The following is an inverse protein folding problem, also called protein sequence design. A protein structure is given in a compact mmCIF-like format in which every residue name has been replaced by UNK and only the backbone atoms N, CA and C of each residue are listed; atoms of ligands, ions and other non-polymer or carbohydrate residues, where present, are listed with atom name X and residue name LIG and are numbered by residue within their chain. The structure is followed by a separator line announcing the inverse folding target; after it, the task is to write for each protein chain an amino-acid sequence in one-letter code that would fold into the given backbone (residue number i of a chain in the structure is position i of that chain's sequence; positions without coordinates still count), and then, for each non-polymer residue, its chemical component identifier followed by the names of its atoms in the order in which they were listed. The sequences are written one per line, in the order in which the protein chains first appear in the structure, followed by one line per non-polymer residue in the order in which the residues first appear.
data_IF_502606779342
#
_entry.id   IF_502606779342
#
_cell.length_a   1.000
_cell.length_b   1.000
_cell.length_c   1.000
_cell.angle_alpha   90.00
_cell.angle_beta   90.00
_cell.angle_gamma   90.00
#
_symmetry.space_group_name_H-M   'P 1'
#
loop_
_entity.id
_entity.type
_entity.pdbx_description
1 polymer ?
#
# COMPACT_ATOMS: atom_id res chain seq x y z
N UNK A 1 27.18 5.07 -3.00
CA UNK A 1 26.73 6.16 -3.00
C UNK A 1 25.56 6.28 -1.85
N UNK A 2 25.24 7.21 -0.94
CA UNK A 2 24.31 7.41 -0.04
C UNK A 2 22.63 7.48 -0.70
N UNK A 3 21.97 6.25 -1.04
CA UNK A 3 20.63 6.34 -1.65
C UNK A 3 19.81 7.30 -0.31
N UNK A 4 19.41 8.04 -1.44
CA UNK A 4 18.32 8.85 -0.40
C UNK A 4 16.93 9.50 -1.03
N UNK A 5 15.93 9.63 0.06
CA UNK A 5 14.61 10.06 -0.63
C UNK A 5 14.35 11.18 -0.46
N UNK A 6 13.60 11.85 -1.55
CA UNK A 6 13.04 13.18 -1.23
C UNK A 6 12.35 13.54 0.19
N UNK A 7 11.92 14.42 0.73
CA UNK A 7 11.49 14.73 1.60
C UNK A 7 9.31 14.03 1.73
N UNK A 8 9.36 14.82 0.15
CA UNK A 8 8.00 14.43 -0.20
C UNK A 8 7.93 13.08 -0.15
N UNK A 9 8.96 12.24 -0.78
CA UNK A 9 8.95 10.92 -1.21
C UNK A 9 8.77 9.71 0.19
N UNK A 10 9.16 10.04 1.14
CA UNK A 10 9.64 9.85 2.38
C UNK A 10 8.11 9.55 3.13
N UNK A 11 7.47 10.96 3.06
CA UNK A 11 5.88 11.42 3.44
C UNK A 11 5.09 10.80 2.62
N UNK A 12 4.78 10.34 2.00
CA UNK A 12 4.49 9.26 0.71
C UNK A 12 4.45 7.86 0.93
N UNK A 13 5.35 7.80 2.16
CA UNK A 13 5.70 6.26 2.00
C UNK A 13 5.32 6.12 3.66
N UNK A 14 5.27 7.03 4.67
CA UNK A 14 4.81 6.75 5.93
C UNK A 14 3.40 7.08 5.87
N UNK A 15 2.85 7.37 4.76
CA UNK A 15 0.80 7.96 4.48
C UNK A 15 0.42 6.21 4.21
N UNK A 16 1.81 5.81 3.29
CA UNK A 16 0.85 4.46 2.78
C UNK A 16 1.24 3.41 3.47
N UNK A 17 2.27 3.32 4.78
CA UNK A 17 2.53 2.28 5.64
C UNK A 17 1.44 2.56 7.24
N UNK A 18 1.13 3.62 7.33
CA UNK A 18 0.15 4.01 8.19
C UNK A 18 -1.15 3.03 7.67
N UNK A 19 -1.59 3.62 6.11
CA UNK A 19 -2.96 3.05 5.73
C UNK A 19 -2.51 1.25 5.75
N UNK A 20 -1.62 0.56 5.21
CA UNK A 20 -1.38 -1.00 5.59
C UNK A 20 -1.51 -0.68 6.98
N UNK A 21 -0.84 -0.22 7.58
CA UNK A 21 -1.18 -0.52 9.25
C UNK A 21 -2.37 -1.14 9.82
N UNK A 22 -3.28 0.20 9.10
CA UNK A 22 -4.96 -0.01 9.86
C UNK A 22 -5.24 -1.12 9.02
N UNK A 23 -5.14 -1.48 7.58
CA UNK A 23 -5.62 -2.34 6.93
C UNK A 23 -5.12 -3.66 7.78
N UNK A 24 -3.85 -4.12 8.16
CA UNK A 24 -4.12 -4.81 8.83
C UNK A 24 -4.52 -5.21 10.07
N UNK A 25 -4.76 -4.15 10.99
CA UNK A 25 -5.40 -4.07 12.39
C UNK A 25 -6.72 -4.74 11.89
N UNK A 26 -7.41 -4.05 10.58
CA UNK A 26 -8.85 -4.88 10.59
C UNK A 26 -8.89 -5.98 9.87
N UNK A 27 -7.74 -6.33 9.05
CA UNK A 27 -7.97 -8.26 9.30
C UNK A 27 -7.70 -8.74 9.76
N UNK A 28 -6.60 -8.28 10.76
CA UNK A 28 -6.19 -8.92 12.59
C UNK A 28 -7.76 -9.30 12.93
N UNK A 29 -8.93 -8.35 13.35
CA UNK A 29 -10.31 -8.54 13.51
C UNK A 29 -10.80 -9.18 13.27
N UNK A 30 -10.78 -8.96 11.70
CA UNK A 30 -11.98 -9.97 10.84
C UNK A 30 -11.80 -11.58 11.04
N UNK A 31 -9.90 -12.03 10.97
CA UNK A 31 -9.72 -13.04 11.32
C UNK A 31 -9.97 -13.52 12.43
N UNK A 32 -9.87 -12.79 13.83
CA UNK A 32 -9.94 -13.34 14.94
C UNK A 32 -11.72 -13.71 15.49
N UNK A 33 -12.45 -12.53 15.08
CA UNK A 33 -13.73 -12.53 15.63
C UNK A 33 -14.69 -12.88 14.66
N UNK A 34 -14.43 -13.17 13.14
CA UNK A 34 -15.45 -13.64 12.56
C UNK A 34 -15.96 -12.48 11.87
N UNK A 35 -15.60 -11.50 11.86
CA UNK A 35 -16.22 -10.11 12.13
C UNK A 35 -15.85 -9.49 10.14
N UNK A 36 -17.16 -10.10 9.61
CA UNK A 36 -17.55 -9.26 8.14
C UNK A 36 -17.46 -7.84 8.20
N UNK A 37 -17.67 -7.12 9.09
CA UNK A 37 -17.83 -5.61 8.89
C UNK A 37 -16.37 -5.34 8.76
N UNK A 38 -15.60 -5.55 9.35
CA UNK A 38 -13.90 -5.49 9.60
C UNK A 38 -13.58 -5.94 8.61
N UNK A 39 -13.92 -7.36 7.77
CA UNK A 39 -13.65 -7.83 6.52
C UNK A 39 -13.97 -6.71 5.26
N UNK A 40 -14.99 -5.97 5.39
CA UNK A 40 -16.07 -5.54 4.18
C UNK A 40 -15.09 -4.08 4.58
N UNK A 41 -14.37 -3.18 5.54
CA UNK A 41 -13.58 -2.42 5.33
C UNK A 41 -12.19 -2.29 5.26
N UNK A 42 -11.51 -3.63 5.30
CA UNK A 42 -10.34 -3.92 4.53
C UNK A 42 -10.61 -3.65 2.63
N UNK A 43 -11.75 -3.67 2.46
CA UNK A 43 -11.28 -3.49 0.87
C UNK A 43 -11.49 -2.40 0.15
N UNK A 44 -12.34 -1.79 1.35
CA UNK A 44 -12.29 -0.26 1.29
C UNK A 44 -11.12 0.63 1.48
N UNK A 45 -10.28 -0.05 2.19
CA UNK A 45 -8.51 0.32 2.47
C UNK A 45 -8.01 0.38 1.70
N UNK A 46 -8.29 -0.91 0.99
CA UNK A 46 -7.20 -1.42 0.09
C UNK A 46 -7.07 -0.73 -1.52
N UNK A 47 -8.81 -0.37 -1.94
CA UNK A 47 -8.76 0.57 -3.14
C UNK A 47 -8.25 2.02 -2.46
N UNK A 48 -8.28 2.60 -1.72
CA UNK A 48 -7.64 4.20 -1.15
C UNK A 48 -5.50 3.46 -1.35
N UNK A 49 -5.36 2.53 -0.85
CA UNK A 49 -4.23 1.86 -0.81
C UNK A 49 -3.96 2.12 -2.42
N UNK A 50 -4.24 0.91 -3.19
CA UNK A 50 -3.91 1.10 -4.64
C UNK A 50 -4.61 2.69 -5.35
N UNK A 51 -5.26 3.55 -5.18
CA UNK A 51 -5.32 5.16 -5.69
C UNK A 51 -3.41 5.65 -5.06
N UNK A 52 -3.53 5.70 -3.45
CA UNK A 52 -2.19 6.40 -3.55
C UNK A 52 -1.08 5.74 -3.94
N UNK A 53 -0.77 4.38 -4.31
CA UNK A 53 0.26 3.73 -4.95
C UNK A 53 0.82 4.42 -6.28
N UNK A 54 -0.55 4.03 -7.10
CA UNK A 54 -0.71 5.03 -8.56
C UNK A 54 -0.01 6.80 -8.30
N UNK A 55 -1.11 6.86 -7.50
CA UNK A 55 -0.29 8.56 -7.69
C UNK A 55 1.01 8.92 -6.66
N UNK A 56 1.53 7.95 -6.20
CA UNK A 56 2.82 8.14 -5.71
C UNK A 56 3.75 7.79 -7.16
N UNK A 57 3.55 6.76 -7.22
CA UNK A 57 4.16 6.41 -8.67
C UNK A 57 4.06 7.20 -10.07
N UNK A 58 2.68 8.16 -9.79
CA UNK A 58 3.28 9.41 -11.21
C UNK A 58 3.81 10.38 -10.51
N UNK A 59 3.66 10.54 -8.97
CA UNK A 59 4.58 12.05 -8.26
C UNK A 59 6.11 11.28 -8.44
N UNK A 60 6.88 10.42 -8.52
CA UNK A 60 8.36 9.89 -8.61
C UNK A 60 8.59 9.89 -9.39
N UNK A 61 8.04 9.58 -10.58
CA UNK A 61 8.11 9.69 -12.34
C UNK A 61 8.39 11.80 -12.41
N UNK A 62 7.52 12.09 -11.95
CA UNK A 62 8.03 13.83 -11.86
C UNK A 62 9.01 14.12 -11.55
N UNK A 63 9.22 13.28 -10.42
CA UNK A 63 10.75 13.59 -9.52
C UNK A 63 11.84 13.22 -10.11
N UNK A 64 11.82 12.22 -10.93
CA UNK A 64 12.88 11.71 -11.62
C UNK A 64 13.20 12.71 -13.06
N UNK A 65 12.19 13.05 -13.47
CA UNK A 65 12.13 13.84 -14.86
C UNK A 65 12.77 15.48 -14.13
N UNK A 66 12.30 15.82 -13.04
CA UNK A 66 12.96 17.16 -12.56
C UNK A 66 14.70 16.88 -11.98
N UNK A 67 14.99 16.16 -12.02
CA UNK A 67 16.04 15.66 -11.26
C UNK A 67 16.16 15.60 -10.06
N UNK A 68 14.86 15.96 -9.18
CA UNK A 68 14.70 15.92 -7.33
C UNK A 68 15.36 14.64 -7.16
N UNK A 69 15.11 13.50 -7.86
CA UNK A 69 15.97 11.80 -7.25
C UNK A 69 16.72 11.51 -7.83
N UNK A 70 17.43 10.39 -7.12
CA UNK A 70 18.68 10.03 -7.92
C UNK A 70 17.51 8.66 -8.78
N UNK A 71 18.30 8.17 -9.71
CA UNK A 71 17.34 6.82 -10.19
C UNK A 71 17.94 5.99 -9.61
N UNK A 72 18.95 5.73 -8.77
CA UNK A 72 18.69 4.09 -8.05
C UNK A 72 17.54 4.42 -6.82
N UNK A 73 17.78 5.44 -6.35
CA UNK A 73 16.30 5.68 -5.56
C UNK A 73 15.03 5.27 -5.75
N UNK A 74 15.04 6.03 -7.07
CA UNK A 74 13.65 5.81 -7.59
C UNK A 74 13.46 4.58 -8.07
N UNK A 75 14.15 3.48 -8.33
CA UNK A 75 14.01 2.16 -8.78
C UNK A 75 13.39 1.55 -7.02
N UNK A 76 14.03 2.08 -6.18
CA UNK A 76 14.02 1.55 -4.27
C UNK A 76 12.61 1.89 -4.26
N UNK A 77 12.31 3.31 -4.17
CA UNK A 77 10.65 3.33 -4.03
C UNK A 77 9.63 2.89 -5.32
N UNK A 78 10.17 2.60 -6.42
CA UNK A 78 8.53 1.89 -6.91
C UNK A 78 8.74 0.21 -6.41
N UNK A 79 10.11 -0.49 -6.31
CA UNK A 79 9.91 -1.60 -5.45
C UNK A 79 9.41 -1.53 -4.23
N UNK A 80 9.22 -0.80 -3.03
CA UNK A 80 8.70 -0.62 -1.86
C UNK A 80 6.95 -0.04 -2.16
N UNK A 81 6.81 0.76 -3.29
CA UNK A 81 5.24 0.75 -3.67
C UNK A 81 4.49 -0.58 -4.36
N UNK A 82 4.91 -1.36 -4.87
CA UNK A 82 4.78 -2.49 -5.54
C UNK A 82 4.74 -3.77 -4.57
N UNK A 83 5.45 -3.61 -3.38
CA UNK A 83 5.12 -4.90 -2.28
C UNK A 83 4.46 -4.28 -1.56
N UNK A 84 4.09 -3.24 -0.96
CA UNK A 84 2.99 -2.64 -0.07
C UNK A 84 1.45 -3.07 -1.01
N UNK A 85 1.38 -2.74 -2.22
CA UNK A 85 0.18 -3.25 -2.83
C UNK A 85 -0.08 -4.41 -2.66
N UNK A 86 1.36 -4.95 -3.05
CA UNK A 86 1.09 -6.97 -3.11
C UNK A 86 0.93 -7.61 -1.46
N UNK A 87 1.30 -7.09 -0.36
CA UNK A 87 1.04 -7.34 0.48
C UNK A 87 -0.60 -6.80 1.07
N UNK A 88 -0.88 -5.79 0.80
CA UNK A 88 -2.23 -5.59 1.22
C UNK A 88 -3.55 -6.39 0.46
N UNK A 89 -2.92 -6.56 -0.77
CA UNK A 89 -3.74 -7.65 -1.94
C UNK A 89 -3.69 -9.02 -0.95
N UNK A 90 -2.71 -9.58 -0.06
CA UNK A 90 -2.84 -10.96 0.32
C UNK A 90 -3.57 -10.77 1.73
N UNK A 91 -3.74 -9.72 2.33
CA UNK A 91 -4.19 -9.21 3.52
C UNK A 91 -6.13 -9.40 3.12
N UNK A 92 -6.07 -8.58 1.83
CA UNK A 92 -7.80 -8.84 1.45
C UNK A 92 -7.91 -10.26 1.10
N UNK A 93 -7.11 -10.77 0.65
CA UNK A 93 -7.65 -12.32 0.20
C UNK A 93 -8.05 -13.07 1.20
N UNK A 94 -7.41 -12.66 2.42
CA UNK A 94 -7.73 -13.63 3.58
C UNK A 94 -8.83 -12.92 4.03
N UNK A 95 -9.35 -11.96 3.73
CA UNK A 95 -10.74 -11.47 4.63
C UNK A 95 -11.48 -11.89 3.42
N UNK A 96 -11.36 -11.19 2.20
CA UNK A 96 -12.69 -11.91 1.28
C UNK A 96 -12.62 -13.36 1.09
N UNK A 97 -12.19 -14.48 1.96
CA UNK A 97 -12.09 -15.80 2.25
C UNK A 97 -13.30 -15.44 3.95
N UNK A 98 -13.22 -14.78 4.70
CA UNK A 98 -14.01 -14.60 5.42
C UNK A 98 -15.91 -14.16 5.22
N UNK A 99 -15.26 -13.20 4.12
CA UNK A 99 -16.77 -12.65 3.34
C UNK A 99 -17.25 -13.77 2.29
N UNK A 100 -16.51 -14.52 2.09
CA UNK A 100 -17.15 -15.63 0.71
C UNK A 100 -17.56 -15.23 -0.43
N UNK A 101 -16.08 -14.20 -0.54
CA UNK A 101 -16.72 -13.43 -2.12
C UNK A 101 -14.94 -13.48 -2.29
N UNK A 102 -14.90 -13.95 -3.90
CA UNK A 102 -14.01 -14.15 -4.56
C UNK A 102 -13.86 -15.28 -5.58
N UNK A 103 -13.42 -15.67 -7.00
CA UNK A 103 -13.46 -16.79 -8.06
C UNK A 103 -13.05 -17.75 -6.98
N UNK A 104 -13.69 -18.86 -6.99
CA UNK A 104 -13.69 -20.58 -6.92
C UNK A 104 -12.86 -20.46 -8.21
#
# INVERSE_FOLDING_TARGET
DNLTFSPTAKAELERLFDKTQTLMSFAQKALKTDDHKAAGVTLVIEKEIDELVFQFKLNHIKRLEQGVCLNDSGLVFSDILTYIGRMNDHLCNITKGILHIGKR
#
